data_IF_702085615348
#
_entry.id   IF_702085615348
#
_cell.length_a   1.000
_cell.length_b   1.000
_cell.length_c   1.000
_cell.angle_alpha   90.00
_cell.angle_beta   90.00
_cell.angle_gamma   90.00
#
_symmetry.space_group_name_H-M   'P 1'
#
loop_
_entity.id
_entity.type
_entity.pdbx_description
1 polymer ?
#
# COMPACT_ATOMS: atom_id res chain seq x y z
N UNK A 1 -3.34 -51.26 11.50
CA UNK A 1 -3.00 -49.38 11.97
C UNK A 1 -4.25 -49.06 11.43
N UNK A 2 -4.23 -48.20 12.63
CA UNK A 2 -6.22 -47.59 12.17
C UNK A 2 -5.75 -45.98 11.72
N UNK A 3 -5.95 -46.01 10.33
CA UNK A 3 -6.07 -44.81 9.30
C UNK A 3 -7.30 -44.09 10.41
N UNK A 4 -8.48 -44.70 10.86
CA UNK A 4 -8.89 -43.25 11.37
C UNK A 4 -8.47 -42.73 13.40
N UNK A 5 -7.55 -43.39 13.62
CA UNK A 5 -6.61 -42.97 14.83
C UNK A 5 -6.14 -41.90 14.31
N UNK A 6 -4.94 -42.17 13.25
CA UNK A 6 -4.33 -40.74 12.80
C UNK A 6 -4.91 -39.94 12.37
N UNK A 7 -6.31 -39.71 11.67
CA UNK A 7 -7.25 -38.80 11.21
C UNK A 7 -7.55 -38.03 12.63
N UNK A 8 -8.13 -39.07 13.62
CA UNK A 8 -8.37 -37.82 14.94
C UNK A 8 -7.57 -37.14 15.53
N UNK A 9 -6.26 -37.72 15.45
CA UNK A 9 -4.92 -37.19 16.59
C UNK A 9 -5.21 -35.85 15.58
N UNK A 10 -4.65 -35.85 14.25
CA UNK A 10 -4.53 -34.65 13.28
C UNK A 10 -5.93 -33.60 13.52
N UNK A 11 -7.18 -33.91 13.57
CA UNK A 11 -8.06 -33.30 13.93
C UNK A 11 -8.00 -32.37 15.36
N UNK A 12 -7.36 -33.10 16.47
CA UNK A 12 -7.24 -32.61 17.66
C UNK A 12 -6.36 -31.75 17.89
N UNK A 13 -5.07 -31.98 17.45
CA UNK A 13 -3.94 -31.32 16.89
C UNK A 13 -4.40 -29.97 16.51
N UNK A 14 -5.10 -29.47 15.43
CA UNK A 14 -5.38 -29.04 14.77
C UNK A 14 -6.30 -27.91 15.29
N UNK A 15 -7.68 -28.64 16.45
CA UNK A 15 -8.50 -27.71 17.29
C UNK A 15 -7.64 -26.98 18.23
N UNK A 16 -6.57 -27.66 18.83
CA UNK A 16 -5.96 -27.20 20.23
C UNK A 16 -5.02 -26.30 19.40
N UNK A 17 -4.66 -26.37 18.19
CA UNK A 17 -4.15 -25.28 17.69
C UNK A 17 -4.87 -24.14 17.67
N UNK A 18 -6.14 -24.13 16.80
CA UNK A 18 -7.34 -22.81 17.16
C UNK A 18 -7.44 -22.53 18.66
N UNK A 19 -7.37 -23.29 19.41
CA UNK A 19 -7.33 -22.73 20.46
C UNK A 19 -6.97 -21.81 21.43
N UNK A 20 -5.44 -21.53 21.04
CA UNK A 20 -5.00 -20.29 21.28
C UNK A 20 -3.87 -19.90 19.71
N UNK A 21 -4.81 -18.59 19.32
CA UNK A 21 -4.70 -18.25 17.37
C UNK A 21 -3.32 -17.52 18.36
N UNK A 22 -2.68 -16.72 19.01
CA UNK A 22 -1.88 -15.97 19.04
C UNK A 22 -0.84 -16.42 18.87
N UNK A 23 -0.09 -17.53 19.76
CA UNK A 23 1.06 -18.22 19.85
C UNK A 23 1.69 -18.46 18.17
N UNK A 24 0.21 -19.48 17.93
CA UNK A 24 0.49 -20.14 16.77
C UNK A 24 0.80 -18.71 15.43
N UNK A 25 -0.25 -17.91 15.65
CA UNK A 25 0.49 -16.56 14.90
C UNK A 25 1.86 -15.71 15.13
N UNK A 26 1.83 -15.97 16.23
CA UNK A 26 3.37 -15.29 16.57
C UNK A 26 4.23 -15.73 15.91
N UNK A 27 4.57 -17.87 15.75
CA UNK A 27 5.27 -18.49 15.26
C UNK A 27 5.49 -18.59 13.79
N UNK A 28 3.97 -18.27 13.34
CA UNK A 28 4.00 -18.32 11.97
C UNK A 28 4.84 -16.61 11.21
N UNK A 29 4.08 -16.14 12.11
CA UNK A 29 4.59 -14.31 11.40
C UNK A 29 6.46 -14.27 11.50
N UNK A 30 7.28 -15.35 12.59
CA UNK A 30 8.88 -14.77 13.26
C UNK A 30 9.03 -15.86 11.48
N UNK A 31 8.22 -16.92 11.49
CA UNK A 31 8.96 -17.60 10.83
C UNK A 31 8.91 -17.03 8.90
N UNK A 32 7.57 -16.78 8.55
CA UNK A 32 7.94 -16.05 7.44
C UNK A 32 8.55 -14.27 7.49
N UNK A 33 8.97 -14.21 8.34
CA UNK A 33 10.18 -13.11 8.43
C UNK A 33 11.66 -13.38 8.47
N UNK A 34 12.19 -14.37 8.99
CA UNK A 34 13.05 -14.95 9.16
C UNK A 34 13.57 -16.19 8.10
N UNK A 35 12.40 -16.90 7.77
CA UNK A 35 12.80 -17.87 6.81
C UNK A 35 13.05 -17.03 5.31
N UNK A 36 14.00 -17.85 4.65
CA UNK A 36 14.26 -17.20 3.20
C UNK A 36 13.18 -18.54 2.36
N UNK A 37 12.72 -17.45 1.13
CA UNK A 37 12.23 -18.19 0.03
C UNK A 37 12.53 -19.75 -0.82
N UNK A 38 13.97 -19.65 -0.82
CA UNK A 38 15.18 -20.76 -1.31
C UNK A 38 16.21 -20.34 -0.55
N UNK A 39 17.04 -21.64 -0.18
CA UNK A 39 18.73 -21.09 0.83
C UNK A 39 19.13 -20.92 0.20
N UNK A 40 19.71 -21.25 -1.23
CA UNK A 40 20.34 -21.27 -1.85
C UNK A 40 20.13 -19.82 -3.59
N UNK A 41 19.36 -20.21 -4.05
CA UNK A 41 18.85 -19.46 -5.06
C UNK A 41 17.96 -18.09 -5.17
N UNK A 42 17.11 -18.05 -3.76
CA UNK A 42 16.53 -17.00 -3.95
C UNK A 42 16.28 -16.72 -1.88
N UNK A 43 17.43 -16.54 -1.15
CA UNK A 43 17.98 -16.17 -0.36
C UNK A 43 17.48 -14.82 0.84
N UNK A 44 15.88 -14.92 0.06
CA UNK A 44 15.26 -13.06 0.78
C UNK A 44 13.94 -13.48 1.38
N UNK A 45 13.47 -12.88 2.61
CA UNK A 45 12.97 -13.74 3.47
C UNK A 45 10.86 -13.80 2.68
N UNK A 46 10.53 -14.86 3.32
CA UNK A 46 9.04 -14.93 2.54
C UNK A 46 8.49 -13.72 2.48
N UNK A 47 7.96 -13.16 3.56
CA UNK A 47 7.40 -12.28 4.53
C UNK A 47 7.21 -11.01 3.19
N UNK A 48 8.48 -10.71 2.44
CA UNK A 48 8.78 -9.76 1.54
C UNK A 48 8.81 -9.86 0.61
N UNK A 49 8.79 -10.90 -0.29
CA UNK A 49 8.21 -11.73 -1.46
C UNK A 49 6.74 -11.78 -1.47
N UNK A 50 5.77 -11.77 -0.37
CA UNK A 50 4.10 -12.21 -0.37
C UNK A 50 3.86 -10.70 -0.48
N UNK A 51 4.65 -9.57 -0.02
CA UNK A 51 4.03 -8.48 0.24
C UNK A 51 4.14 -7.64 -1.21
N UNK A 52 5.29 -8.09 -1.92
CA UNK A 52 5.81 -7.51 -3.42
C UNK A 52 4.45 -7.82 -4.11
N UNK A 53 4.35 -8.91 -3.65
CA UNK A 53 3.13 -10.09 -4.74
C UNK A 53 1.67 -9.49 -4.33
N UNK A 54 1.62 -9.13 -3.16
CA UNK A 54 0.33 -8.04 -2.99
C UNK A 54 0.24 -7.22 -3.57
N UNK A 55 1.32 -6.25 -3.57
CA UNK A 55 1.43 -4.86 -3.99
C UNK A 55 1.30 -4.95 -5.51
N UNK A 56 1.68 -5.40 -6.68
CA UNK A 56 1.90 -6.22 -7.45
C UNK A 56 0.22 -6.65 -8.07
N UNK A 57 -0.22 -6.92 -7.22
CA UNK A 57 -1.89 -7.43 -7.85
C UNK A 57 -2.94 -6.19 -7.03
N UNK A 58 -2.08 -5.56 -6.66
CA UNK A 58 -3.34 -4.63 -6.24
C UNK A 58 -2.58 -3.19 -7.10
N UNK A 59 -1.90 -3.16 -7.72
CA UNK A 59 -0.96 -2.09 -8.60
C UNK A 59 -1.95 -2.50 -9.74
N UNK A 60 -2.19 -3.57 -10.57
CA UNK A 60 -2.80 -4.10 -11.42
C UNK A 60 -4.12 -3.98 -11.37
N UNK A 61 -4.71 -3.94 -10.37
CA UNK A 61 -6.30 -3.83 -10.21
C UNK A 61 -6.33 -2.04 -10.29
N UNK A 62 -5.54 -1.40 -10.02
CA UNK A 62 -5.57 0.43 -9.44
C UNK A 62 -5.72 0.57 -11.10
N UNK A 63 -4.86 -0.29 -12.07
CA UNK A 63 -4.13 0.48 -13.41
C UNK A 63 -4.92 -0.39 -14.20
N UNK A 64 -6.14 -0.84 -14.06
CA UNK A 64 -6.55 -1.69 -14.85
C UNK A 64 -7.36 -0.75 -15.49
N UNK A 65 -7.87 -0.85 -16.93
CA UNK A 65 -8.72 -0.04 -17.85
C UNK A 65 -8.41 1.38 -18.08
N UNK A 66 -6.92 1.36 -17.78
CA UNK A 66 -6.84 2.63 -17.95
C UNK A 66 -5.57 2.92 -19.39
N UNK A 67 -5.68 3.77 -20.03
CA UNK A 67 -4.76 4.30 -20.94
C UNK A 67 -3.11 3.86 -20.62
N UNK A 68 -2.62 2.58 -20.47
CA UNK A 68 -1.32 2.81 -20.26
C UNK A 68 -0.04 2.84 -21.56
N UNK A 69 -0.38 2.98 -22.21
CA UNK A 69 0.21 2.97 -23.26
C UNK A 69 1.32 3.54 -23.05
N UNK A 70 0.73 4.99 -22.94
CA UNK A 70 1.49 6.00 -22.34
C UNK A 70 2.36 6.13 -21.48
N UNK A 71 2.31 5.43 -20.54
CA UNK A 71 3.27 5.65 -19.57
C UNK A 71 4.03 4.51 -19.79
N UNK A 72 5.47 4.92 -19.95
CA UNK A 72 6.89 4.32 -20.24
C UNK A 72 6.48 2.87 -19.17
N UNK A 73 7.55 1.87 -19.25
CA UNK A 73 7.90 0.78 -18.31
C UNK A 73 8.53 1.52 -16.71
N UNK A 74 9.33 2.38 -17.59
CA UNK A 74 9.87 2.85 -16.00
C UNK A 74 8.89 3.81 -15.37
N UNK A 75 8.31 4.35 -15.71
CA UNK A 75 7.41 4.82 -14.73
C UNK A 75 6.18 4.39 -14.56
N UNK A 76 6.28 3.00 -14.86
CA UNK A 76 4.64 2.29 -14.17
C UNK A 76 5.72 1.95 -12.77
N UNK A 77 6.88 1.10 -13.48
CA UNK A 77 7.49 0.88 -11.88
C UNK A 77 7.67 1.52 -11.01
N UNK A 78 8.16 2.83 -11.13
CA UNK A 78 8.28 3.92 -10.13
C UNK A 78 6.96 4.34 -9.29
N UNK A 79 5.83 3.98 -9.98
CA UNK A 79 4.52 3.79 -9.13
C UNK A 79 3.94 3.10 -8.53
N UNK A 80 4.75 1.77 -8.77
CA UNK A 80 4.15 0.57 -8.35
C UNK A 80 5.32 0.76 -6.84
N UNK A 81 6.59 1.18 -7.13
CA UNK A 81 7.58 1.05 -5.82
C UNK A 81 7.02 2.38 -4.67
N UNK A 82 6.72 3.05 -5.28
CA UNK A 82 5.86 4.11 -4.59
C UNK A 82 4.74 3.43 -3.57
N UNK A 83 3.91 2.91 -3.97
CA UNK A 83 2.91 2.16 -3.50
C UNK A 83 3.48 1.33 -2.09
N UNK A 84 4.75 0.32 -2.85
CA UNK A 84 5.29 -0.46 -1.90
C UNK A 84 5.95 0.39 -0.81
N UNK A 85 6.69 1.16 -0.95
CA UNK A 85 7.83 1.69 -0.41
C UNK A 85 7.18 2.59 0.59
N UNK A 86 6.35 3.60 0.05
CA UNK A 86 6.02 5.56 0.26
C UNK A 86 5.82 5.52 1.58
N UNK A 87 5.16 3.99 2.84
CA UNK A 87 4.73 4.70 3.73
C UNK A 87 5.79 4.13 4.73
N UNK A 88 6.54 3.67 4.36
CA UNK A 88 8.13 3.11 5.48
C UNK A 88 9.37 4.20 4.74
N UNK A 89 9.12 4.81 3.73
CA UNK A 89 10.02 6.47 3.26
C UNK A 89 9.60 7.21 3.85
N UNK A 90 8.38 7.36 3.98
CA UNK A 90 8.16 8.78 4.62
C UNK A 90 8.33 8.75 6.15
N UNK A 91 7.88 7.43 7.25
CA UNK A 91 8.12 7.32 8.82
C UNK A 91 9.19 7.26 8.69
N UNK A 92 10.74 6.30 7.51
CA UNK A 92 11.73 6.83 7.83
C UNK A 92 12.41 8.45 7.93
N UNK A 93 11.78 8.59 7.01
CA UNK A 93 12.46 10.01 6.86
C UNK A 93 11.53 11.02 8.00
N UNK A 94 10.42 10.93 8.61
CA UNK A 94 10.40 11.85 9.94
C UNK A 94 11.18 11.30 10.98
N UNK A 95 11.54 9.84 11.59
CA UNK A 95 12.21 9.57 12.39
C UNK A 95 13.43 10.18 12.22
N UNK A 96 14.08 10.48 11.12
CA UNK A 96 15.66 11.02 10.92
C UNK A 96 16.58 9.75 10.64
N UNK A 97 15.34 8.42 9.72
CA UNK A 97 16.62 7.35 9.45
C UNK A 97 16.80 7.28 8.15
N UNK A 98 17.36 6.51 7.68
CA UNK A 98 17.42 5.93 6.13
C UNK A 98 16.06 5.12 5.77
N UNK A 99 15.48 5.22 4.99
CA UNK A 99 14.60 4.36 4.55
C UNK A 99 15.27 3.18 4.02
N UNK A 100 14.37 1.59 4.67
CA UNK A 100 15.24 0.03 4.67
C UNK A 100 15.81 -0.45 2.90
N UNK A 101 14.71 0.59 2.06
CA UNK A 101 15.55 0.33 0.49
C UNK A 101 16.97 0.97 0.16
N UNK A 102 17.11 1.90 0.95
CA UNK A 102 18.20 2.91 1.03
C UNK A 102 19.45 1.75 1.77
N UNK A 103 18.93 1.08 2.56
CA UNK A 103 20.12 0.37 3.93
C UNK A 103 20.59 -1.00 3.50
N UNK A 104 19.76 -1.39 2.60
CA UNK A 104 19.39 -3.08 2.36
C UNK A 104 19.03 -3.21 0.67
N UNK A 105 19.86 -4.45 -0.10
CA UNK A 105 19.48 -4.78 -1.54
C UNK A 105 18.18 -5.42 -1.38
N UNK A 106 18.04 -6.22 -0.21
CA UNK A 106 16.75 -6.51 -0.54
C UNK A 106 15.24 -6.43 -1.46
N UNK A 107 14.91 -5.06 -1.11
CA UNK A 107 13.91 -4.36 -1.26
C UNK A 107 14.35 -4.46 -3.28
N UNK A 108 15.26 -4.05 -3.72
CA UNK A 108 15.65 -3.83 -4.89
C UNK A 108 16.21 -5.08 -5.88
N UNK A 109 15.75 -6.11 -5.28
CA UNK A 109 15.81 -7.54 -5.83
C UNK A 109 14.43 -8.15 -6.10
N UNK A 110 13.57 -8.10 -4.77
CA UNK A 110 12.58 -8.78 -4.49
C UNK A 110 11.50 -7.91 -5.76
N UNK A 111 11.03 -5.91 -5.16
CA UNK A 111 10.25 -5.70 -5.95
C UNK A 111 10.36 -5.68 -7.07
N UNK A 112 10.94 -5.14 -7.79
CA UNK A 112 11.35 -5.38 -9.62
C UNK A 112 11.63 -6.38 -10.06
N UNK A 113 11.87 -7.32 -9.41
CA UNK A 113 11.42 -8.93 -9.40
C UNK A 113 10.27 -9.27 -10.03
N UNK A 114 9.44 -8.76 -8.25
CA UNK A 114 7.87 -8.90 -8.65
C UNK A 114 7.18 -8.22 -9.64
N UNK A 115 7.32 -7.59 -9.88
CA UNK A 115 7.00 -6.66 -10.94
C UNK A 115 6.89 -6.81 -12.35
N UNK A 116 8.44 -7.19 -12.65
CA UNK A 116 8.67 -7.74 -14.22
C UNK A 116 8.26 -8.64 -13.98
N UNK A 117 7.61 -9.72 -13.08
CA UNK A 117 7.15 -11.40 -13.34
C UNK A 117 5.68 -11.18 -13.69
N UNK A 118 5.08 -10.15 -12.65
CA UNK A 118 3.65 -10.02 -12.71
C UNK A 118 2.98 -9.26 -13.30
N UNK A 119 3.47 -7.94 -13.77
CA UNK A 119 2.86 -6.99 -14.24
C UNK A 119 3.21 -6.94 -15.45
N UNK A 120 4.16 -6.74 -16.74
CA UNK A 120 3.91 -6.80 -17.72
C UNK A 120 4.05 -7.97 -18.06
N UNK A 121 4.14 -9.21 -17.55
CA UNK A 121 3.48 -10.89 -18.10
C UNK A 121 2.30 -10.83 -18.22
N UNK A 122 1.08 -9.79 -17.49
CA UNK A 122 0.19 -9.72 -17.85
C UNK A 122 -0.40 -10.77 -16.33
N UNK A 123 0.63 -11.96 -15.65
CA UNK A 123 -0.36 -12.76 -14.79
C UNK A 123 -0.91 -12.04 -13.68
N UNK A 124 -0.58 -10.66 -12.88
CA UNK A 124 -1.28 -9.78 -12.04
C UNK A 124 -2.78 -9.82 -12.64
N UNK A 125 -3.24 -9.43 -13.93
CA UNK A 125 -3.98 -8.86 -14.63
C UNK A 125 -5.23 -9.88 -14.44
N UNK A 126 -4.24 -11.37 -15.03
CA UNK A 126 -4.76 -12.65 -15.10
C UNK A 126 -5.79 -13.20 -13.83
N UNK A 127 -4.79 -13.44 -12.78
CA UNK A 127 -5.30 -13.55 -11.15
C UNK A 127 -6.51 -12.61 -10.69
N UNK A 128 -6.09 -11.16 -11.07
CA UNK A 128 -7.20 -10.18 -10.32
C UNK A 128 -8.63 -10.44 -11.11
N UNK A 129 -8.55 -10.89 -12.18
CA UNK A 129 -9.57 -11.28 -13.58
C UNK A 129 -10.41 -12.33 -13.16
N UNK A 130 -9.85 -13.72 -13.10
CA UNK A 130 -9.91 -14.61 -13.07
C UNK A 130 -11.01 -15.38 -11.58
N UNK A 131 -9.90 -14.47 -10.15
CA UNK A 131 -10.34 -15.03 -9.28
C UNK A 131 -11.14 -14.26 -8.79
N UNK A 132 -12.07 -15.18 -7.84
CA UNK A 132 -13.65 -14.50 -7.15
C UNK A 132 -13.26 -13.41 -6.08
N UNK A 133 -13.67 -11.97 -6.55
CA UNK A 133 -13.73 -10.76 -5.82
C UNK A 133 -13.56 -11.25 -4.35
N UNK A 134 -14.71 -11.69 -3.78
CA UNK A 134 -14.19 -11.97 -1.80
C UNK A 134 -13.72 -12.70 -1.67
N UNK A 135 -12.58 -13.85 -2.84
CA UNK A 135 -12.12 -14.51 -2.11
C UNK A 135 -10.82 -13.77 -2.10
N UNK A 136 -10.13 -13.20 -3.10
CA UNK A 136 -9.23 -12.35 -3.33
C UNK A 136 -8.97 -11.16 -2.33
N UNK A 137 -10.48 -10.35 -2.12
CA UNK A 137 -10.49 -9.18 -1.15
C UNK A 137 -10.07 -10.19 0.40
N UNK A 138 -10.24 -11.21 0.63
CA UNK A 138 -10.10 -11.89 2.54
C UNK A 138 -8.93 -12.25 2.44
N UNK A 139 -8.13 -12.96 1.13
CA UNK A 139 -6.43 -13.12 1.04
C UNK A 139 -6.09 -12.29 1.53
N UNK A 140 -6.25 -10.48 0.42
CA UNK A 140 -5.60 -9.82 0.59
C UNK A 140 -5.41 -8.83 1.96
N UNK A 141 -7.10 -9.26 2.52
CA UNK A 141 -7.19 -8.90 4.01
C UNK A 141 -5.95 -9.49 4.91
N UNK A 142 -6.15 -10.72 5.17
CA UNK A 142 -5.49 -11.26 5.73
C UNK A 142 -3.89 -10.76 5.16
N UNK A 143 -3.59 -10.69 4.02
CA UNK A 143 -1.86 -10.57 4.01
C UNK A 143 -1.29 -8.73 4.20
N UNK A 144 -2.78 -7.86 4.09
CA UNK A 144 -2.53 -6.49 5.00
C UNK A 144 -2.96 -6.51 6.44
N UNK A 145 -3.73 -7.48 7.15
CA UNK A 145 -3.04 -7.71 8.29
C UNK A 145 -1.73 -7.79 9.16
N UNK A 146 -1.18 -9.01 8.22
CA UNK A 146 0.60 -9.59 8.50
C UNK A 146 1.22 -8.47 8.37
N UNK A 147 1.26 -8.01 7.18
CA UNK A 147 1.83 -6.79 6.67
C UNK A 147 2.07 -5.30 7.31
N UNK A 148 0.69 -5.13 7.54
CA UNK A 148 1.02 -3.40 8.30
C UNK A 148 0.96 -3.56 9.55
N UNK A 149 0.04 -5.02 10.43
CA UNK A 149 0.43 -5.19 11.71
C UNK A 149 2.22 -5.85 12.51
N UNK A 150 3.04 -6.07 11.23
CA UNK A 150 4.39 -6.14 11.59
C UNK A 150 5.22 -4.75 11.38
N UNK A 151 4.82 -4.23 10.42
CA UNK A 151 4.88 -2.94 10.37
C UNK A 151 4.49 -2.01 11.57
N UNK A 152 3.37 -2.20 11.91
CA UNK A 152 2.79 -1.20 13.43
C UNK A 152 3.64 -1.67 14.34
N UNK A 153 4.21 -3.36 14.40
CA UNK A 153 5.09 -3.68 15.55
C UNK A 153 6.35 -2.87 15.59
N UNK A 154 7.39 -2.83 14.69
CA UNK A 154 8.08 -2.32 14.32
C UNK A 154 8.49 -1.12 14.23
N UNK A 155 7.96 0.31 15.04
CA UNK A 155 7.22 1.23 15.27
C UNK A 155 8.32 1.63 16.61
N UNK A 156 7.87 0.59 17.51
CA UNK A 156 8.36 1.11 18.80
C UNK A 156 9.89 1.33 18.98
N UNK A 157 10.23 -0.08 18.32
CA UNK A 157 11.97 -0.20 18.57
C UNK A 157 12.77 1.01 18.14
N UNK A 158 11.78 1.58 16.46
CA UNK A 158 12.30 2.90 15.87
C UNK A 158 11.98 3.96 16.38
N UNK A 159 10.63 4.48 17.26
CA UNK A 159 10.89 5.83 17.84
C UNK A 159 11.81 5.50 19.27
N UNK A 160 12.29 4.80 19.76
CA UNK A 160 13.68 4.41 20.71
C UNK A 160 14.51 4.76 20.29
N UNK A 161 14.96 4.09 19.17
CA UNK A 161 16.28 4.39 18.62
C UNK A 161 16.54 5.90 17.61
N UNK A 162 15.12 6.36 17.22
CA UNK A 162 14.99 7.58 16.65
C UNK A 162 15.17 9.07 17.84
N UNK A 163 15.13 8.47 19.24
CA UNK A 163 14.72 9.26 20.33
C UNK A 163 13.61 10.63 20.26
N UNK A 164 12.57 9.94 19.74
CA UNK A 164 11.45 10.70 19.25
C UNK A 164 10.79 10.31 20.73
N UNK A 165 9.72 11.90 20.97
CA UNK A 165 9.45 11.45 22.04
C UNK A 165 7.55 10.67 22.08
N UNK A 166 7.88 9.56 22.35
CA UNK A 166 7.06 8.20 22.26
C UNK A 166 5.27 8.27 22.86
N UNK A 167 4.68 9.30 22.14
CA UNK A 167 3.66 9.99 23.36
C UNK A 167 2.45 8.93 22.61
N UNK A 168 1.47 8.56 22.72
CA UNK A 168 0.07 7.88 21.86
C UNK A 168 -0.20 8.68 20.61
N UNK A 169 -0.10 9.86 20.73
CA UNK A 169 -0.11 10.35 19.56
C UNK A 169 0.60 10.06 17.94
N UNK A 170 2.10 10.97 18.84
CA UNK A 170 3.23 9.94 17.61
C UNK A 170 3.35 8.49 16.66
N UNK A 171 3.11 7.93 18.27
CA UNK A 171 2.61 6.44 17.58
C UNK A 171 1.34 6.31 16.93
N UNK A 172 0.48 6.64 16.96
CA UNK A 172 -0.93 6.52 16.06
C UNK A 172 -0.76 7.19 14.88
N UNK A 173 -0.25 8.37 14.64
CA UNK A 173 -0.33 9.32 13.79
C UNK A 173 1.22 8.47 12.89
N UNK A 174 2.25 7.87 12.99
CA UNK A 174 3.42 7.33 12.36
C UNK A 174 2.76 5.90 11.79
N UNK A 175 2.14 5.28 12.72
CA UNK A 175 1.46 3.98 12.29
C UNK A 175 0.52 4.11 10.87
N UNK A 176 -0.54 5.17 10.95
CA UNK A 176 -1.29 5.22 9.92
C UNK A 176 -0.48 5.64 8.57
N UNK A 177 0.70 7.11 8.84
CA UNK A 177 2.00 7.13 7.82
C UNK A 177 2.42 5.71 7.30
N UNK A 178 3.01 4.94 7.86
CA UNK A 178 3.81 3.68 7.65
C UNK A 178 2.61 2.55 6.57
N UNK A 179 1.71 3.14 7.14
CA UNK A 179 1.13 1.30 6.91
C UNK A 179 -0.13 1.84 5.28
N UNK A 180 -0.05 3.26 5.26
CA UNK A 180 -1.33 3.87 4.38
C UNK A 180 -0.24 5.02 3.88
N UNK A 181 0.89 5.41 4.02
CA UNK A 181 1.33 6.87 2.92
C UNK A 181 1.82 6.18 1.54
N UNK A 182 1.97 4.84 1.22
CA UNK A 182 2.47 5.13 0.01
C UNK A 182 1.12 4.93 -1.21
N UNK A 183 -0.09 4.41 -0.79
CA UNK A 183 -0.83 4.26 -1.56
C UNK A 183 -1.73 6.33 -1.53
N UNK A 184 -1.22 7.02 -0.13
CA UNK A 184 -1.99 8.46 -0.06
C UNK A 184 -0.82 8.98 -1.40
N UNK A 185 0.54 8.54 -1.34
CA UNK A 185 0.99 9.43 -2.50
C UNK A 185 0.76 8.99 -3.54
N UNK A 186 0.23 7.55 -4.08
CA UNK A 186 0.12 7.61 -5.27
C UNK A 186 -1.44 7.80 -5.29
N UNK A 187 -1.88 7.77 -4.40
CA UNK A 187 -3.19 8.80 -4.86
C UNK A 187 -3.12 10.13 -5.31
N UNK A 188 -2.73 11.01 -4.92
CA UNK A 188 -2.66 12.36 -4.21
C UNK A 188 -1.71 12.59 -5.81
N UNK A 189 -0.63 12.04 -6.07
CA UNK A 189 -0.20 12.23 -7.69
C UNK A 189 -0.41 11.45 -9.07
N UNK A 190 -1.59 10.78 -8.42
CA UNK A 190 -2.18 10.11 -9.95
C UNK A 190 -0.99 8.87 -10.68
N UNK A 191 -0.51 8.38 -9.74
CA UNK A 191 0.94 7.85 -10.08
C UNK A 191 0.22 7.06 -11.13
N UNK A 192 -0.70 5.86 -10.55
CA UNK A 192 -1.49 4.94 -11.44
C UNK A 192 -2.27 5.44 -13.02
N UNK A 193 -2.67 6.37 -12.93
CA UNK A 193 -2.97 7.71 -14.66
C UNK A 193 -1.99 7.72 -15.18
N UNK A 194 -2.33 8.11 -16.70
CA UNK A 194 -1.59 7.94 -17.66
C UNK A 194 -1.01 9.12 -17.60
N UNK A 195 -1.20 10.43 -17.06
CA UNK A 195 -0.45 11.48 -17.07
C UNK A 195 -0.37 11.90 -15.34
N UNK A 196 0.63 12.64 -14.72
CA UNK A 196 0.35 12.53 -13.01
C UNK A 196 -0.36 13.84 -12.98
N UNK A 197 -1.26 14.15 -11.87
CA UNK A 197 -2.20 14.73 -11.36
C UNK A 197 -2.27 14.57 -9.95
N UNK A 198 -2.72 15.89 -9.33
CA UNK A 198 -2.78 16.58 -8.16
C UNK A 198 -4.12 16.29 -7.93
N UNK A 199 -4.22 15.39 -7.20
CA UNK A 199 -5.66 14.92 -7.07
C UNK A 199 -6.10 14.75 -5.43
N UNK A 200 -7.50 14.73 -5.28
CA UNK A 200 -7.57 14.49 -4.10
C UNK A 200 -7.05 13.34 -2.95
N UNK A 201 -6.56 13.09 -1.91
CA UNK A 201 -6.48 11.89 -1.59
C UNK A 201 -7.68 11.00 -1.04
N UNK A 202 -7.73 9.62 -1.63
CA UNK A 202 -8.43 8.52 -0.94
C UNK A 202 -9.44 8.97 -0.06
N UNK A 203 -8.30 9.27 0.90
CA UNK A 203 -8.35 9.28 2.90
C UNK A 203 -9.95 10.64 2.91
N UNK A 204 -9.78 11.71 2.27
CA UNK A 204 -10.64 12.53 2.01
C UNK A 204 -12.31 12.04 1.16
N UNK A 205 -12.27 11.51 0.48
CA UNK A 205 -13.33 10.65 0.04
C UNK A 205 -14.75 10.31 0.55
N UNK A 206 -14.32 10.45 2.28
CA UNK A 206 -15.20 10.07 3.33
C UNK A 206 -15.56 8.56 3.21
N UNK A 207 -16.87 8.37 4.41
CA UNK A 207 -17.22 7.07 4.44
C UNK A 207 -15.84 6.34 5.63
N UNK A 208 -16.59 5.62 6.52
CA UNK A 208 -15.69 4.74 7.54
C UNK A 208 -15.24 4.04 6.93
N UNK A 209 -15.85 3.26 6.08
CA UNK A 209 -15.03 1.78 5.55
C UNK A 209 -14.26 2.47 4.63
N UNK A 210 -14.11 3.06 3.91
CA UNK A 210 -13.29 3.52 2.75
C UNK A 210 -12.30 3.98 3.20
N UNK A 211 -12.04 5.14 4.81
CA UNK A 211 -10.95 5.49 5.45
C UNK A 211 -10.89 4.44 6.68
N UNK A 212 -11.16 3.52 7.16
CA UNK A 212 -11.03 2.38 7.91
C UNK A 212 -9.17 2.20 7.24
N UNK A 213 -8.77 1.72 6.33
CA UNK A 213 -7.49 1.70 5.96
C UNK A 213 -6.61 2.54 6.77
N UNK A 214 -7.00 3.56 7.03
CA UNK A 214 -5.96 4.51 7.92
C UNK A 214 -6.42 4.80 9.30
N UNK A 215 -7.25 4.50 9.52
CA UNK A 215 -8.10 4.63 11.11
C UNK A 215 -7.69 3.33 11.78
N UNK A 216 -8.02 2.17 11.05
CA UNK A 216 -7.30 0.92 11.54
C UNK A 216 -6.16 0.92 12.88
N UNK A 217 -4.98 1.37 11.62
CA UNK A 217 -4.00 1.52 12.43
C UNK A 217 -3.73 2.71 13.78
N UNK A 218 -4.27 3.68 13.49
CA UNK A 218 -4.45 4.84 14.86
C UNK A 218 -5.01 3.92 15.82
N UNK A 219 -6.10 2.97 15.54
CA UNK A 219 -6.66 2.03 16.50
C UNK A 219 -5.17 1.18 16.98
N UNK A 220 -4.06 0.94 17.00
CA UNK A 220 -3.35 0.05 16.83
C UNK A 220 -2.83 0.62 18.84
N UNK A 221 -3.31 1.46 19.10
CA UNK A 221 -3.25 1.59 20.84
C UNK A 221 -3.16 0.24 21.61
N UNK A 222 -4.33 -0.38 21.45
CA UNK A 222 -3.89 -1.76 22.36
C UNK A 222 -2.89 -2.56 21.77
N UNK A 223 -2.02 -2.69 21.23
CA UNK A 223 -0.42 -2.73 20.94
C UNK A 223 0.10 -2.46 21.95
N UNK A 224 0.17 -0.76 21.94
CA UNK A 224 0.90 -0.23 22.89
C UNK A 224 0.60 -0.16 24.71
N UNK A 225 -0.72 -0.43 24.59
CA UNK A 225 -1.05 -0.75 25.77
C UNK A 225 -0.84 -1.91 26.10
N UNK A 226 -0.70 -3.26 25.08
CA UNK A 226 -0.43 -4.57 26.15
C UNK A 226 1.22 -4.74 26.21
N UNK A 227 2.27 -4.17 25.45
CA UNK A 227 3.27 -4.45 25.24
C UNK A 227 4.37 -3.43 26.53
N UNK A 228 3.64 -2.86 27.19
CA UNK A 228 3.79 -1.59 28.03
C UNK A 228 5.38 -1.01 27.22
N UNK A 229 5.23 -0.97 26.21
CA UNK A 229 6.51 -0.39 25.56
C UNK A 229 7.09 0.94 25.53
N UNK A 230 5.68 1.58 26.23
CA UNK A 230 6.20 3.08 26.60
C UNK A 230 5.86 3.20 27.92
N UNK A 231 6.54 4.09 28.80
CA UNK A 231 6.50 4.48 29.94
C UNK A 231 5.09 5.23 30.53
N UNK A 232 4.82 6.02 30.03
CA UNK A 232 3.35 6.91 30.13
C UNK A 232 1.90 5.99 30.54
N UNK A 233 1.94 4.64 30.43
CA UNK A 233 0.98 4.48 30.28
C UNK A 233 0.57 3.48 32.16
N UNK A 234 -0.22 4.55 32.95
CA UNK A 234 -0.27 3.60 34.07
C UNK A 234 -1.08 2.09 34.47
N UNK A 235 0.21 1.03 34.84
CA UNK A 235 0.12 0.04 35.36
C UNK A 235 -1.74 -0.17 35.92
N UNK A 236 -1.98 0.38 36.73
CA UNK A 236 -3.64 0.14 36.71
C UNK A 236 -4.31 0.54 36.05
N UNK A 237 -4.28 0.95 34.48
CA UNK A 237 -5.60 0.68 33.73
C UNK A 237 -5.12 -0.83 33.18
N UNK A 238 -4.33 -1.76 33.57
CA UNK A 238 -4.33 -2.55 32.61
C UNK A 238 -4.53 -4.16 33.43
N UNK A 239 -5.13 -3.62 34.67
CA UNK A 239 -5.59 -4.80 35.65
C UNK A 239 -7.08 -5.14 35.61
N UNK A 240 -7.69 -5.42 34.06
CA UNK A 240 -8.67 -6.47 33.97
C UNK A 240 -8.47 -7.56 34.05
N UNK A 241 -7.01 -8.66 34.44
CA UNK A 241 -6.75 -9.54 34.42
C UNK A 241 -6.64 -9.97 35.95
N UNK A 242 -6.89 -11.12 36.39
CA UNK A 242 -7.17 -11.73 37.79
C UNK A 242 -5.37 -11.07 38.43
N UNK A 243 -5.19 -10.03 39.68
CA UNK A 243 -4.51 -9.56 40.52
C UNK A 243 -4.20 -10.88 41.46
N UNK A 244 -2.59 -10.99 40.65
CA UNK A 244 -1.82 -11.66 41.29
C UNK A 244 -0.52 -10.81 41.19
N UNK A 245 0.27 -10.72 42.85
CA UNK A 245 1.33 -9.57 42.63
C UNK A 245 2.78 -9.83 42.05
N UNK A 246 2.65 -10.83 40.90
CA UNK A 246 3.74 -10.56 39.91
C UNK A 246 3.83 -8.64 39.43
N UNK A 247 4.74 -8.31 38.81
CA UNK A 247 5.45 -7.61 38.31
C UNK A 247 4.73 -7.73 36.68
N UNK A 248 3.41 -7.41 36.40
CA UNK A 248 2.77 -8.56 35.03
C UNK A 248 3.59 -7.84 34.37
N UNK A 249 3.91 -9.27 33.61
CA UNK A 249 4.88 -9.79 33.03
C UNK A 249 4.74 -8.95 31.15
N UNK A 250 5.78 -7.91 31.04
CA UNK A 250 5.94 -7.23 29.54
C UNK A 250 5.60 -8.34 28.53
N UNK A 251 4.33 -8.43 27.80
CA UNK A 251 3.88 -9.18 26.89
C UNK A 251 4.74 -9.45 25.96
N UNK A 252 5.28 -10.66 26.20
CA UNK A 252 6.33 -10.60 24.59
C UNK A 252 5.95 -9.56 23.06
N UNK A 253 6.98 -9.24 22.64
CA UNK A 253 6.98 -8.49 21.66
C UNK A 253 6.55 -8.79 20.18
N UNK A 254 6.35 -10.79 20.00
CA UNK A 254 6.18 -11.54 19.24
C UNK A 254 4.84 -11.69 19.46
N UNK A 255 3.61 -11.68 20.47
CA UNK A 255 2.65 -11.85 21.03
C UNK A 255 1.92 -10.72 20.59
N UNK A 256 2.61 -9.83 21.25
CA UNK A 256 2.13 -8.35 20.38
C UNK A 256 1.78 -8.32 19.14
N UNK A 257 2.78 -8.18 17.95
CA UNK A 257 2.40 -8.40 16.82
C UNK A 257 1.69 -9.10 16.09
N UNK A 258 1.11 -10.43 17.02
CA UNK A 258 0.38 -10.96 16.28
C UNK A 258 -1.13 -10.89 16.42
N UNK A 259 -1.23 -10.29 17.62
CA UNK A 259 -2.38 -9.24 18.28
C UNK A 259 -2.83 -8.24 17.11
N UNK A 260 -1.35 -7.30 16.98
CA UNK A 260 -1.33 -6.59 15.59
C UNK A 260 -2.31 -7.22 14.58
N UNK A 261 -1.79 -8.41 14.27
CA UNK A 261 -1.85 -8.89 12.75
C UNK A 261 -3.71 -9.22 12.94
N UNK A 262 -3.79 -10.17 14.13
CA UNK A 262 -5.29 -10.35 13.89
C UNK A 262 -6.64 -9.56 14.07
N UNK A 263 -6.20 -8.13 14.72
CA UNK A 263 -7.21 -7.10 15.08
C UNK A 263 -6.94 -6.23 13.51
N UNK A 264 -5.83 -6.07 12.70
CA UNK A 264 -6.22 -5.43 11.13
C UNK A 264 -6.83 -6.61 10.40
N UNK A 265 -6.22 -8.12 10.37
CA UNK A 265 -6.88 -9.14 9.65
C UNK A 265 -8.03 -8.82 9.46
N UNK A 266 -8.46 -9.16 10.62
CA UNK A 266 -10.74 -9.09 11.19
C UNK A 266 -10.91 -7.77 10.68
N UNK A 267 -9.95 -6.66 11.12
CA UNK A 267 -10.87 -5.37 10.46
C UNK A 267 -10.83 -5.37 8.76
N UNK A 268 -10.26 -5.83 8.20
CA UNK A 268 -9.81 -5.75 6.92
C UNK A 268 -10.61 -6.81 6.40
N UNK A 269 -10.56 -7.83 6.67
CA UNK A 269 -12.06 -8.91 6.21
C UNK A 269 -12.69 -8.72 6.34
N UNK A 270 -13.43 -7.93 7.33
CA UNK A 270 -15.13 -7.64 8.08
C UNK A 270 -14.80 -6.49 7.05
N UNK A 271 -14.41 -5.79 6.47
CA UNK A 271 -14.66 -4.90 5.52
C UNK A 271 -14.97 -5.43 4.19
N UNK A 272 -14.43 -6.69 4.14
CA UNK A 272 -14.09 -7.46 2.40
C UNK A 272 -15.81 -7.87 2.69
N UNK A 273 -16.21 -8.26 3.75
CA UNK A 273 -17.46 -9.48 4.26
C UNK A 273 -19.38 -8.12 4.12
N UNK A 274 -18.35 -7.45 4.37
CA UNK A 274 -19.78 -5.95 4.12
C UNK A 274 -19.48 -5.45 2.99
N UNK A 275 -18.60 -5.05 2.26
CA UNK A 275 -18.28 -4.82 1.35
C UNK A 275 -18.96 -5.65 -0.05
N UNK A 276 -19.29 -7.32 0.18
CA UNK A 276 -19.86 -7.88 -0.87
C UNK A 276 -21.41 -8.54 -0.07
N UNK A 277 -21.88 -7.99 0.77
CA UNK A 277 -22.89 -8.34 1.47
C UNK A 277 -23.85 -6.84 1.16
N UNK A 278 -23.57 -5.69 1.20
CA UNK A 278 -24.21 -4.61 1.34
C UNK A 278 -24.22 -3.97 -0.34
N UNK A 279 -25.89 -4.42 -1.06
CA UNK A 279 -25.70 -3.94 -2.01
C UNK A 279 -24.89 -2.70 -2.61
N UNK A 280 -24.42 -2.59 -3.43
CA UNK A 280 -23.85 -1.17 -4.19
C UNK A 280 -25.39 -0.35 -4.58
N UNK A 281 -25.60 0.36 -3.69
CA UNK A 281 -26.53 1.22 -4.44
C UNK A 281 -26.42 2.55 -5.36
N UNK A 282 -26.24 1.61 -6.45
CA UNK A 282 -25.95 2.43 -7.49
C UNK A 282 -26.40 3.30 -7.48
N UNK A 283 -26.10 4.08 -7.28
CA UNK A 283 -26.19 5.98 -7.18
C UNK A 283 -26.29 6.05 -9.05
N UNK A 284 -27.20 5.37 -9.24
CA UNK A 284 -27.16 6.35 -10.93
C UNK A 284 -27.56 7.51 -11.02
N UNK A 285 -26.13 7.93 -11.11
CA UNK A 285 -25.60 9.27 -11.59
C UNK A 285 -26.63 9.59 -13.10
N UNK A 286 -27.73 10.13 -12.44
CA UNK A 286 -28.33 10.30 -13.35
C UNK A 286 -28.05 11.40 -13.71
N UNK A 287 -26.95 11.12 -14.67
CA UNK A 287 -26.01 11.88 -16.23
C UNK A 287 -27.68 12.43 -17.02
N UNK A 288 -27.92 13.47 -16.38
CA UNK A 288 -28.90 14.19 -17.01
C UNK A 288 -28.05 14.79 -18.28
N UNK A 289 -28.11 14.13 -19.20
CA UNK A 289 -28.22 14.65 -20.56
C UNK A 289 -29.33 15.66 -20.60
N UNK A 290 -29.16 16.22 -20.06
CA UNK A 290 -29.84 17.72 -20.54
C UNK A 290 -28.86 18.36 -21.68
N UNK A 291 -29.01 18.02 -22.77
CA UNK A 291 -28.78 18.93 -24.01
C UNK A 291 -29.50 20.12 -24.11
N UNK A 292 -28.55 21.02 -23.35
CA UNK A 292 -28.75 22.20 -23.31
C UNK A 292 -27.90 22.74 -24.55
N UNK A 293 -28.89 22.83 -25.94
CA UNK A 293 -28.34 23.94 -27.10
C UNK A 293 -27.39 24.76 -26.25
N UNK A 294 -26.88 24.85 -27.09
CA UNK A 294 -25.96 26.41 -27.29
C UNK A 294 -26.61 27.25 -27.07
N UNK A 295 -27.23 28.25 -25.81
CA UNK A 295 -27.84 29.67 -25.78
C UNK A 295 -26.99 30.48 -26.86
N UNK A 296 -27.61 31.17 -28.09
CA UNK A 296 -26.61 32.06 -28.75
C UNK A 296 -26.52 32.91 -28.02
N UNK A 297 -25.45 33.65 -27.09
CA UNK A 297 -25.02 34.64 -26.21
C UNK A 297 -24.89 35.32 -27.58
N UNK A 298 -25.90 36.20 -28.46
CA UNK A 298 -25.45 37.54 -28.54
C UNK A 298 -25.08 38.41 -28.09
N UNK A 299 -23.31 38.53 -28.47
CA UNK A 299 -22.36 39.77 -27.86
C UNK A 299 -22.86 40.41 -28.54
N UNK A 300 -23.54 41.66 -27.44
CA UNK A 300 -23.46 42.68 -27.23
C UNK A 300 -22.83 43.85 -28.10
N UNK A 301 -22.42 44.02 -29.02
CA UNK A 301 -21.84 45.05 -29.51
C UNK A 301 -21.16 46.37 -28.81
N UNK A 302 -20.63 45.82 -28.02
CA UNK A 302 -19.57 47.08 -27.10
C UNK A 302 -18.62 47.73 -28.65
N UNK A 303 -19.93 48.90 -28.47
CA UNK A 303 -18.93 50.35 -30.05
C UNK A 303 -17.89 50.38 -28.93
N UNK A 304 -16.58 50.03 -28.91
CA UNK A 304 -15.56 50.59 -28.77
C UNK A 304 -14.75 51.78 -30.07
N UNK A 305 -14.69 52.94 -29.18
CA UNK A 305 -14.02 54.23 -30.00
C UNK A 305 -13.13 53.67 -30.97
N UNK A 306 -13.20 54.35 -32.03
CA UNK A 306 -12.07 53.96 -33.40
C UNK A 306 -11.01 54.88 -32.43
N UNK A 307 -10.05 54.67 -32.80
CA UNK A 307 -8.65 55.12 -32.88
C UNK A 307 -8.10 54.75 -33.78
N UNK A 308 -6.97 54.55 -34.94
CA UNK A 308 -6.46 54.41 -35.71
C UNK A 308 -4.77 54.01 -35.78
N UNK A 309 -4.09 52.54 -36.16
CA UNK A 309 -2.88 52.76 -36.18
C UNK A 309 -2.77 51.35 -37.03
N UNK A 310 -2.33 51.40 -38.34
CA UNK A 310 -2.11 50.21 -39.76
C UNK A 310 -0.89 49.98 -39.36
N UNK A 311 -0.14 48.79 -39.95
CA UNK A 311 0.64 47.84 -39.56
C UNK A 311 1.90 47.65 -40.15
N UNK A 312 2.39 46.88 -39.15
CA UNK A 312 3.66 46.26 -39.68
C UNK A 312 3.92 44.89 -39.20
N UNK A 313 3.98 43.98 -40.52
CA UNK A 313 3.54 42.83 -41.06
C UNK A 313 4.84 42.20 -41.03
N UNK A 314 5.91 41.29 -39.53
CA UNK A 314 7.24 40.65 -40.27
C UNK A 314 6.65 39.11 -39.83
N UNK A 315 6.48 38.66 -41.36
CA UNK A 315 6.39 37.57 -41.95
C UNK A 315 7.53 36.51 -41.10
N UNK A 316 7.35 35.85 -40.28
CA UNK A 316 8.43 34.61 -40.14
C UNK A 316 7.78 33.43 -40.66
N UNK A 317 9.41 33.09 -40.92
CA UNK A 317 9.08 32.15 -42.18
C UNK A 317 9.33 30.76 -41.26
N UNK A 318 9.05 29.80 -41.58
CA UNK A 318 9.24 28.26 -41.26
C UNK A 318 10.82 27.77 -41.18
N UNK A 319 11.51 27.57 -40.27
CA UNK A 319 12.66 27.19 -40.38
C UNK A 319 12.41 25.11 -40.70
N UNK A 320 12.85 24.86 -41.99
CA UNK A 320 13.33 23.50 -42.14
C UNK A 320 14.35 23.18 -41.73
N UNK A 321 14.24 21.93 -40.80
CA UNK A 321 15.70 21.43 -40.55
C UNK A 321 15.95 19.83 -41.38
N UNK A 322 16.92 20.21 -42.11
CA UNK A 322 17.59 19.09 -42.79
C UNK A 322 18.27 17.98 -41.70
N UNK A 323 18.40 16.82 -41.97
CA UNK A 323 18.79 15.32 -41.11
C UNK A 323 20.02 15.72 -41.07
N UNK A 324 20.87 15.82 -40.63
CA UNK A 324 22.31 15.87 -40.70
C UNK A 324 22.77 14.49 -41.11
N UNK A 325 23.54 14.22 -42.58
CA UNK A 325 24.42 12.42 -42.26
C UNK A 325 25.64 12.49 -42.07
N UNK A 326 25.80 11.45 -41.24
CA UNK A 326 26.68 11.10 -40.56
C UNK A 326 28.00 10.37 -41.22
N UNK A 327 29.42 10.78 -41.49
CA UNK A 327 29.74 10.06 -42.80
C UNK A 327 30.41 9.29 -42.36
N UNK A 328 30.48 8.00 -43.86
CA UNK A 328 30.80 6.54 -43.09
C UNK A 328 32.42 6.50 -43.21
N UNK A 329 32.89 5.57 -42.48
CA UNK A 329 34.52 5.20 -42.51
C UNK A 329 35.17 5.06 -43.78
N UNK A 330 35.97 5.20 -44.14
CA UNK A 330 36.32 4.27 -45.17
C UNK A 330 37.70 3.14 -45.04
N UNK A 331 37.21 1.79 -45.43
CA UNK A 331 38.11 0.62 -44.93
C UNK A 331 39.83 1.09 -45.18
N UNK A 332 40.82 0.55 -44.07
CA UNK A 332 41.67 0.88 -44.39
C UNK A 332 42.13 -0.80 -45.13
N UNK A 333 42.72 -0.58 -45.97
CA UNK A 333 43.80 -1.94 -46.90
C UNK A 333 44.85 -2.31 -45.88
N UNK A 334 45.50 -2.98 -45.28
CA UNK A 334 46.27 -3.63 -45.32
C UNK A 334 46.59 -5.42 -45.38
#
# INVERSE_FOLDING_TARGET
>A
MDIFSAASASLQQHAAALADPIPNLAVLIAHLLSTPVHGEYFPFPQFLVVHATKVALVWSIMTRGKPRKDVGVLGDAFGYLVLAWGGGTITSILLGQPPSWLISPAPWMVYPLAYALLIPTGMASYVTRTAPALFLNLVFAAIDGLTRGTTIAALAPALVSARVASTGWTYTLLSGIAVSGGGFIVSLLGLHESKWTLAKPSILDGGILNTLDCWGPCWSRPYVFATRILPWIPAKLVTLGPTEEQPAAAVHPEAGRAVCVLLLGLLLGGRSLIQAVVPKHTVASKKNNKKKEPAVVQREEVTVVKSPAKPERTKVTPRKSTPSKSPKPKPKSK
#
